data_IF_460229681959
#
_entry.id   IF_460229681959
#
_cell.length_a   1.000
_cell.length_b   1.000
_cell.length_c   1.000
_cell.angle_alpha   90.00
_cell.angle_beta   90.00
_cell.angle_gamma   90.00
#
_symmetry.space_group_name_H-M   'P 1'
#
loop_
_entity.id
_entity.type
_entity.pdbx_description
1 polymer ?
#
# COMPACT_ATOMS: atom_id res chain seq x y z
N UNK A 1 3.60 -25.53 -3.90
CA UNK A 1 3.62 -25.39 -5.37
C UNK A 1 2.01 -25.09 -5.29
N UNK A 2 1.33 -23.91 -4.53
CA UNK A 2 0.23 -23.83 -4.69
C UNK A 2 -0.68 -23.42 -5.44
N UNK A 3 -1.42 -24.10 -5.94
CA UNK A 3 -1.97 -24.03 -6.69
C UNK A 3 -2.70 -22.77 -7.68
N UNK A 4 -2.07 -21.80 -8.12
CA UNK A 4 -1.77 -20.38 -8.91
C UNK A 4 -2.91 -20.02 -9.17
N UNK A 5 -3.66 -20.73 -10.30
CA UNK A 5 -5.21 -20.65 -11.29
C UNK A 5 -6.09 -20.68 -9.71
N UNK A 6 -6.32 -21.82 -8.73
CA UNK A 6 -7.02 -21.23 -7.88
C UNK A 6 -6.96 -20.08 -6.55
N UNK A 7 -5.65 -20.10 -7.06
CA UNK A 7 -5.60 -18.36 -5.91
C UNK A 7 -6.06 -17.32 -6.67
N UNK A 8 -5.53 -17.28 -8.07
CA UNK A 8 -6.25 -16.19 -8.67
C UNK A 8 -7.75 -15.78 -9.05
N UNK A 9 -8.80 -17.21 -8.75
CA UNK A 9 -10.04 -17.21 -8.94
C UNK A 9 -10.33 -16.86 -7.41
N UNK A 10 -9.49 -17.17 -6.53
CA UNK A 10 -10.04 -16.99 -5.12
C UNK A 10 -10.05 -15.70 -4.45
N UNK A 11 -8.56 -14.97 -5.13
CA UNK A 11 -8.44 -13.66 -5.30
C UNK A 11 -9.67 -12.17 -5.89
N UNK A 12 -9.84 -12.80 -6.78
CA UNK A 12 -10.79 -12.37 -8.22
C UNK A 12 -12.42 -12.27 -7.00
N UNK A 13 -12.96 -13.43 -6.27
CA UNK A 13 -14.03 -13.71 -5.60
C UNK A 13 -14.10 -12.33 -4.37
N UNK A 14 -12.76 -12.01 -3.88
CA UNK A 14 -12.41 -11.62 -2.31
C UNK A 14 -12.23 -10.38 -2.52
N UNK A 15 -12.00 -9.88 -3.80
CA UNK A 15 -11.36 -8.33 -3.99
C UNK A 15 -12.67 -7.21 -4.84
N UNK A 16 -12.68 -6.48 -4.03
CA UNK A 16 -13.65 -5.19 -5.36
C UNK A 16 -13.29 -5.17 -6.06
N UNK A 17 -11.94 -4.99 -6.63
CA UNK A 17 -11.15 -5.65 -7.88
C UNK A 17 -10.15 -6.27 -7.94
N UNK A 18 -9.47 -6.59 -8.57
CA UNK A 18 -8.18 -6.99 -8.98
C UNK A 18 -7.82 -7.29 -10.42
N UNK A 19 -6.45 -6.69 -10.78
CA UNK A 19 -6.05 -6.71 -11.96
C UNK A 19 -5.30 -8.08 -12.47
N UNK A 20 -5.04 -8.15 -13.63
CA UNK A 20 -3.92 -9.80 -13.77
C UNK A 20 -2.55 -9.28 -13.11
N UNK A 21 -1.50 -10.36 -13.04
CA UNK A 21 -0.63 -10.61 -12.72
C UNK A 21 -0.49 -10.15 -11.06
N UNK A 22 -1.31 -10.03 -9.93
CA UNK A 22 -1.36 -9.74 -9.24
C UNK A 22 -0.48 -11.01 -8.21
N UNK A 23 0.33 -10.81 -6.90
CA UNK A 23 0.41 -11.83 -5.97
C UNK A 23 0.58 -11.40 -5.00
N UNK A 24 -0.77 -12.10 -4.09
CA UNK A 24 -0.68 -11.05 -2.46
C UNK A 24 -0.16 -13.08 -1.92
N UNK A 25 0.92 -12.40 -0.94
CA UNK A 25 1.64 -13.29 -0.13
C UNK A 25 0.48 -13.64 1.58
N UNK A 26 -0.01 -14.71 1.76
CA UNK A 26 -0.21 -15.13 2.63
C UNK A 26 0.44 -15.04 4.35
N UNK A 27 -0.95 -15.07 4.83
CA UNK A 27 -1.70 -14.42 5.50
C UNK A 27 -2.06 -13.00 4.95
N UNK A 28 -3.53 -12.77 4.14
CA UNK A 28 -3.70 -11.43 4.43
C UNK A 28 -5.49 -11.04 5.62
N UNK A 29 -5.27 -10.03 5.86
CA UNK A 29 -5.84 -9.52 6.66
C UNK A 29 -6.95 -8.51 6.35
N UNK A 30 -8.11 -8.51 6.71
CA UNK A 30 -9.00 -7.50 6.21
C UNK A 30 -10.38 -8.10 7.10
N UNK A 31 -11.18 -6.56 7.87
CA UNK A 31 -12.14 -6.81 8.26
C UNK A 31 -13.39 -7.01 6.95
N UNK A 32 -13.41 -6.63 6.05
CA UNK A 32 -14.53 -7.25 4.98
C UNK A 32 -14.23 -8.13 4.45
N UNK A 33 -12.94 -8.69 4.38
CA UNK A 33 -12.36 -10.04 3.46
C UNK A 33 -12.12 -9.52 2.21
N UNK A 34 -11.81 -8.48 2.12
CA UNK A 34 -11.18 -7.13 0.96
C UNK A 34 -11.81 -7.06 0.13
N UNK A 35 -13.20 -7.06 0.48
CA UNK A 35 -15.01 -6.66 -0.62
C UNK A 35 -14.31 -4.96 -0.56
N UNK A 36 -13.42 -3.95 -0.09
CA UNK A 36 -13.27 -2.89 -0.21
C UNK A 36 -12.13 -2.40 -0.65
N UNK A 37 -11.34 -3.54 -1.23
CA UNK A 37 -9.79 -3.49 -1.73
C UNK A 37 -9.54 -3.73 -3.24
N UNK A 38 -9.02 -2.30 -4.12
CA UNK A 38 -8.77 -2.43 -5.90
C UNK A 38 -8.03 -2.68 -5.79
N UNK A 39 -7.57 -3.83 -6.35
CA UNK A 39 -5.77 -3.54 -7.11
C UNK A 39 -5.92 -3.49 -8.59
N UNK A 40 -5.15 -3.15 -8.55
CA UNK A 40 -4.75 -2.22 -10.34
C UNK A 40 -4.13 -4.24 -11.08
N UNK A 41 -3.11 -3.94 -11.48
CA UNK A 41 -2.12 -5.11 -12.41
C UNK A 41 -0.89 -4.75 -11.65
N UNK A 42 -0.61 -6.43 -12.09
CA UNK A 42 0.90 -6.81 -11.48
C UNK A 42 1.33 -6.19 -10.19
N UNK A 43 0.30 -6.11 -8.72
CA UNK A 43 0.53 -5.80 -7.54
C UNK A 43 1.47 -7.15 -7.39
N UNK A 44 2.15 -6.38 -6.37
CA UNK A 44 2.77 -7.56 -5.15
C UNK A 44 2.95 -7.48 -4.10
N UNK A 45 2.24 -8.00 -2.87
CA UNK A 45 1.86 -7.87 -1.75
C UNK A 45 2.75 -8.80 -0.97
N UNK A 46 3.43 -8.40 0.13
CA UNK A 46 4.12 -9.50 0.85
C UNK A 46 3.27 -10.06 2.42
N UNK A 47 3.42 -10.66 2.81
CA UNK A 47 2.68 -11.42 4.17
C UNK A 47 2.07 -10.67 4.77
N UNK A 48 1.39 -10.86 5.61
CA UNK A 48 0.52 -9.93 6.86
C UNK A 48 0.69 -8.40 6.23
N UNK A 49 -0.35 -8.53 5.25
CA UNK A 49 -0.61 -7.04 4.49
C UNK A 49 -1.88 -7.11 5.35
N UNK A 50 -2.43 -6.03 5.84
CA UNK A 50 -3.51 -6.13 6.87
C UNK A 50 -4.45 -4.69 6.41
N UNK A 51 -5.42 -4.94 5.59
CA UNK A 51 -6.79 -3.80 5.36
C UNK A 51 -7.42 -3.98 6.26
N UNK A 52 -7.57 -2.33 7.24
CA UNK A 52 -9.25 -2.28 7.42
C UNK A 52 -10.03 -1.50 6.64
N UNK A 53 -10.35 -2.13 5.51
CA UNK A 53 -11.45 -2.41 4.63
C UNK A 53 -13.18 -1.52 4.93
N UNK A 54 -13.08 -1.26 5.74
CA UNK A 54 -14.74 -0.41 6.03
C UNK A 54 -14.91 0.50 5.02
N UNK A 55 -13.83 1.30 4.77
CA UNK A 55 -14.43 1.69 3.35
C UNK A 55 -13.34 1.68 2.18
N UNK A 56 -13.53 1.70 1.10
CA UNK A 56 -12.38 1.66 -0.14
C UNK A 56 -10.79 1.91 0.07
N UNK A 57 -10.06 1.20 -0.65
CA UNK A 57 -8.89 0.81 -0.70
C UNK A 57 -8.59 0.76 -2.38
N UNK A 58 -7.54 1.58 -2.46
CA UNK A 58 -7.51 2.12 -4.49
C UNK A 58 -5.53 1.85 -3.95
N UNK A 59 -4.90 0.90 -4.71
CA UNK A 59 -4.07 0.49 -5.11
C UNK A 59 -3.52 -0.05 -6.63
N UNK A 60 -2.43 1.59 -7.27
CA UNK A 60 -2.61 1.48 -8.52
C UNK A 60 -1.44 0.09 -9.10
N UNK A 61 -1.67 0.09 -10.41
CA UNK A 61 -0.66 -0.89 -10.98
C UNK A 61 0.89 -1.02 -10.79
N UNK A 62 1.57 -2.07 -10.51
CA UNK A 62 2.99 -2.08 -10.68
C UNK A 62 3.19 -1.49 -9.20
N UNK A 63 2.22 -1.40 -7.92
CA UNK A 63 2.82 -1.13 -6.34
C UNK A 63 2.97 -2.81 -5.81
N UNK A 64 4.57 -2.17 -5.22
CA UNK A 64 4.96 -3.28 -4.42
C UNK A 64 4.73 -2.82 -3.00
N UNK A 65 4.16 -4.00 -1.74
CA UNK A 65 3.51 -3.35 -0.84
C UNK A 65 4.75 -4.61 0.31
N UNK A 66 5.75 -4.27 1.09
CA UNK A 66 6.30 -4.75 1.68
C UNK A 66 5.78 -6.27 2.91
N UNK A 67 6.24 -6.73 3.75
CA UNK A 67 5.67 -7.21 4.90
C UNK A 67 4.90 -6.47 5.69
N UNK A 68 3.81 -6.95 6.33
CA UNK A 68 3.27 -6.21 7.72
C UNK A 68 2.85 -4.77 7.06
N UNK A 69 2.79 -4.42 6.37
CA UNK A 69 1.88 -3.25 5.66
C UNK A 69 0.91 -2.95 6.35
N UNK A 70 0.25 -1.96 7.02
CA UNK A 70 -1.05 -1.85 7.19
C UNK A 70 -1.87 -0.72 6.51
N UNK A 71 -2.70 -0.61 6.39
CA UNK A 71 -3.75 0.02 5.30
C UNK A 71 -5.04 0.10 6.15
N UNK A 72 -5.23 1.79 6.66
CA UNK A 72 -6.56 1.66 7.17
C UNK A 72 -7.66 2.97 6.52
N UNK A 73 -9.14 2.39 6.90
CA UNK A 73 -9.38 3.46 6.04
C UNK A 73 -10.98 3.76 7.13
N UNK A 74 -10.50 3.26 8.27
CA UNK A 74 -11.28 3.52 9.40
C UNK A 74 -11.13 4.19 10.87
N UNK A 75 -11.53 5.29 11.70
CA UNK A 75 -10.72 5.76 12.86
C UNK A 75 -11.97 5.96 13.35
N UNK A 76 -11.36 6.88 14.87
CA UNK A 76 -12.39 6.74 16.32
C UNK A 76 -12.38 8.39 16.13
N UNK A 77 -13.67 9.30 16.90
CA UNK A 77 -13.33 10.61 17.25
C UNK A 77 -12.44 10.71 18.59
N UNK A 78 -11.89 11.71 18.86
CA UNK A 78 -10.95 11.51 19.65
C UNK A 78 -11.46 12.09 21.19
N UNK A 79 -12.66 12.54 20.88
CA UNK A 79 -14.18 12.70 22.33
C UNK A 79 -14.31 11.57 22.81
N UNK A 80 -13.83 11.28 23.83
CA UNK A 80 -14.31 10.03 24.50
C UNK A 80 -15.93 9.63 24.54
N UNK A 81 -16.81 10.68 24.84
CA UNK A 81 -18.07 10.30 24.41
C UNK A 81 -18.69 10.17 23.17
N UNK A 82 -17.85 10.73 22.37
CA UNK A 82 -18.70 10.17 20.77
C UNK A 82 -17.62 8.29 20.68
N UNK A 83 -16.79 8.00 20.80
CA UNK A 83 -16.35 7.14 21.19
C UNK A 83 -17.22 5.95 22.43
N UNK A 84 -17.97 6.30 23.15
CA UNK A 84 -18.79 5.50 24.03
C UNK A 84 -20.00 5.52 23.54
N UNK A 85 -20.44 6.09 22.52
CA UNK A 85 -21.34 5.39 21.38
C UNK A 85 -21.25 5.19 20.01
N UNK A 86 -19.95 4.77 20.04
CA UNK A 86 -19.86 3.90 18.87
C UNK A 86 -19.27 4.55 17.61
N UNK A 87 -19.03 5.82 17.85
CA UNK A 87 -18.76 6.85 16.55
C UNK A 87 -17.69 6.47 15.87
N UNK A 88 -18.09 6.10 15.01
CA UNK A 88 -16.33 6.01 13.58
C UNK A 88 -16.82 6.94 12.14
N UNK A 89 -15.94 7.31 11.57
CA UNK A 89 -16.02 7.30 10.68
C UNK A 89 -14.50 6.74 9.36
N UNK A 90 -14.99 6.77 8.44
CA UNK A 90 -14.12 5.75 7.21
C UNK A 90 -13.84 6.90 6.20
N UNK A 91 -12.93 6.83 6.04
CA UNK A 91 -12.07 7.42 4.83
C UNK A 91 -11.25 6.89 3.46
N UNK A 92 -11.63 7.07 2.33
CA UNK A 92 -10.75 5.88 1.57
C UNK A 92 -9.36 5.97 1.24
N UNK A 93 -8.93 5.24 1.16
CA UNK A 93 -7.03 5.56 1.00
C UNK A 93 -6.74 5.06 -0.38
N UNK A 94 -6.19 6.07 -1.15
CA UNK A 94 -5.42 5.69 -2.48
C UNK A 94 -4.13 5.49 -2.57
N UNK A 95 -3.42 4.64 -3.21
CA UNK A 95 -2.19 4.75 -3.42
C UNK A 95 -1.79 4.20 -5.01
N UNK A 96 -1.03 5.18 -5.56
CA UNK A 96 -0.79 5.36 -6.62
C UNK A 96 -0.22 4.30 -7.92
N UNK A 97 0.34 4.56 -8.73
CA UNK A 97 0.84 3.35 -9.44
C UNK A 97 2.65 3.04 -9.55
N UNK A 98 3.09 2.32 -9.37
CA UNK A 98 4.50 2.45 -9.47
C UNK A 98 5.10 2.42 -7.95
N UNK A 99 4.24 2.37 -6.89
CA UNK A 99 5.14 3.01 -5.77
C UNK A 99 5.54 1.60 -4.73
N UNK A 100 6.82 2.03 -4.09
CA UNK A 100 7.03 0.65 -2.89
C UNK A 100 6.99 1.01 -1.45
N UNK A 101 5.50 0.42 -0.95
CA UNK A 101 5.68 0.93 0.29
C UNK A 101 6.58 -0.36 1.09
N UNK A 102 6.96 0.45 2.13
CA UNK A 102 8.32 -0.45 2.71
C UNK A 102 7.49 -1.10 3.99
N UNK A 103 8.32 -2.23 4.46
CA UNK A 103 8.03 -3.09 5.61
C UNK A 103 7.25 -2.30 6.82
N UNK A 104 6.15 -2.74 7.34
CA UNK A 104 5.74 -2.15 8.57
C UNK A 104 5.47 -0.90 8.89
N UNK A 105 5.30 -0.06 7.05
CA UNK A 105 4.32 1.18 6.69
C UNK A 105 3.15 1.15 7.48
N UNK A 106 2.89 2.35 7.92
CA UNK A 106 1.24 2.61 8.14
C UNK A 106 0.65 3.47 7.57
N UNK A 107 -0.85 3.37 6.69
CA UNK A 107 -1.04 4.51 6.24
C UNK A 107 -2.79 4.51 6.72
N UNK A 108 -2.93 5.99 7.16
CA UNK A 108 -3.88 6.54 7.80
C UNK A 108 -5.10 6.69 6.97
N UNK A 109 -6.05 6.65 7.80
CA UNK A 109 -7.51 6.78 6.80
C UNK A 109 -7.65 8.23 5.92
N UNK A 110 -7.99 8.56 4.57
CA UNK A 110 -8.21 9.34 3.78
C UNK A 110 -7.12 9.86 3.20
N UNK A 111 -5.82 9.15 3.25
CA UNK A 111 -4.58 9.23 2.86
C UNK A 111 -4.54 9.18 1.01
N UNK A 112 -3.93 10.12 0.35
CA UNK A 112 -3.90 10.01 -0.63
C UNK A 112 -2.31 10.02 -1.27
N UNK A 113 -1.64 8.60 -2.00
CA UNK A 113 -0.01 8.74 -2.09
C UNK A 113 0.13 8.39 -3.39
N UNK A 114 0.56 9.63 -4.25
CA UNK A 114 0.86 9.56 -6.08
C UNK A 114 1.28 8.67 -6.52
N UNK A 115 2.09 8.38 -7.61
CA UNK A 115 2.17 7.68 -8.41
C UNK A 115 3.78 7.80 -8.48
N UNK A 116 4.60 6.60 -8.34
CA UNK A 116 6.60 6.56 -8.04
C UNK A 116 6.91 6.73 -7.03
N UNK A 117 6.19 6.72 -5.43
CA UNK A 117 6.34 7.00 -4.82
C UNK A 117 7.28 5.90 -3.50
N UNK A 118 8.31 6.37 -3.01
CA UNK A 118 8.79 5.19 -1.95
C UNK A 118 8.26 5.58 -0.71
N UNK A 119 7.87 4.65 -0.05
CA UNK A 119 7.92 5.00 1.35
C UNK A 119 8.22 3.98 2.06
N UNK A 120 9.36 4.62 3.02
CA UNK A 120 10.65 4.11 3.80
C UNK A 120 9.63 2.71 5.06
N UNK A 121 10.55 1.72 5.12
CA UNK A 121 10.08 0.73 6.06
C UNK A 121 9.82 1.38 7.85
N UNK A 122 8.72 1.14 8.58
CA UNK A 122 8.68 1.60 9.57
C UNK A 122 7.74 3.47 9.52
N UNK A 123 7.65 2.97 8.41
CA UNK A 123 6.86 5.15 8.01
C UNK A 123 5.32 5.01 8.73
N UNK A 124 4.91 5.95 9.28
CA UNK A 124 3.56 6.41 9.50
C UNK A 124 3.04 7.63 8.88
N UNK A 125 2.03 7.44 7.75
CA UNK A 125 1.95 8.07 6.37
C UNK A 125 0.46 8.67 6.85
N UNK A 126 0.79 9.83 7.80
CA UNK A 126 -0.08 10.71 8.31
C UNK A 126 -0.97 12.30 7.32
N UNK A 127 -0.10 12.32 5.95
CA UNK A 127 -0.78 13.12 5.08
C UNK A 127 -0.46 12.78 3.82
N UNK A 128 -1.15 13.26 3.05
CA UNK A 128 -0.67 13.22 1.36
C UNK A 128 0.33 13.69 0.88
N UNK A 129 1.14 12.23 0.25
CA UNK A 129 1.94 12.73 -0.68
C UNK A 129 2.15 12.59 -1.76
N UNK A 130 3.12 13.51 -2.23
CA UNK A 130 2.99 13.65 -3.86
C UNK A 130 3.64 13.09 -4.92
N UNK A 131 3.31 13.05 -6.10
CA UNK A 131 4.09 11.77 -7.10
C UNK A 131 5.77 11.70 -7.05
N UNK A 132 6.51 11.18 -7.46
CA UNK A 132 7.74 11.20 -7.48
C UNK A 132 8.68 11.33 -6.56
N UNK A 133 8.32 10.86 -5.14
CA UNK A 133 9.32 11.07 -3.69
C UNK A 133 9.56 9.87 -3.35
N UNK A 134 10.43 9.98 -2.27
CA UNK A 134 11.20 9.08 -1.26
C UNK A 134 10.68 9.80 0.08
N UNK A 135 9.63 9.24 0.80
CA UNK A 135 9.16 9.62 1.88
C UNK A 135 9.43 8.39 2.86
N UNK A 136 9.89 9.23 4.14
CA UNK A 136 10.09 8.42 5.85
C UNK A 136 9.95 8.81 6.63
N UNK A 137 9.75 8.06 7.68
CA UNK A 137 9.70 8.04 9.14
C UNK A 137 8.32 8.16 9.93
N UNK A 138 8.58 8.74 11.32
CA UNK A 138 7.13 8.84 12.01
C UNK A 138 6.91 9.44 12.73
N UNK A 139 5.82 11.10 12.17
CA UNK A 139 5.33 11.18 10.99
C UNK A 139 6.10 11.14 9.58
N UNK A 140 5.79 10.15 8.82
CA UNK A 140 6.24 10.37 7.37
C UNK A 140 6.66 11.43 6.40
N UNK A 141 7.59 12.21 6.59
CA UNK A 141 7.52 13.77 5.58
C UNK A 141 8.51 12.95 4.10
N UNK A 142 7.98 14.01 2.79
CA UNK A 142 8.91 14.10 1.94
C UNK A 142 10.79 13.93 2.36
N UNK A 143 11.43 13.15 2.04
CA UNK A 143 12.69 12.71 2.65
C UNK A 143 13.74 13.86 1.35
N UNK A 144 12.97 13.34 0.03
CA UNK A 144 13.94 13.77 -1.54
C UNK A 144 12.86 13.73 -2.40
N UNK A 145 12.88 14.24 -3.59
CA UNK A 145 12.56 13.72 -5.31
C UNK A 145 13.09 12.39 -5.66
N UNK A 146 12.78 11.75 -6.18
CA UNK A 146 13.26 10.77 -7.09
C UNK A 146 13.97 11.55 -8.36
N UNK A 147 15.27 11.23 -8.50
CA UNK A 147 16.32 11.82 -9.32
C UNK A 147 17.08 11.07 -10.38
N UNK A 148 18.07 11.59 -11.19
CA UNK A 148 19.02 10.89 -12.07
C UNK A 148 19.30 9.88 -11.74
N UNK A 149 20.15 10.28 -10.07
CA UNK A 149 20.94 9.37 -9.56
C UNK A 149 20.41 7.95 -9.36
N UNK A 150 19.09 8.15 -9.00
CA UNK A 150 18.04 6.47 -8.92
C UNK A 150 17.93 5.85 -10.98
N UNK A 151 18.06 6.34 -11.73
CA UNK A 151 18.28 6.12 -12.88
C UNK A 151 19.38 5.56 -13.48
N UNK A 152 20.82 5.47 -12.32
CA UNK A 152 22.34 5.36 -12.82
C UNK A 152 22.48 4.17 -11.46
N UNK A 153 21.57 4.31 -10.27
CA UNK A 153 22.05 3.13 -9.31
C UNK A 153 20.39 2.50 -8.45
N UNK A 154 20.75 1.31 -8.54
CA UNK A 154 19.74 0.42 -8.05
C UNK A 154 19.83 0.74 -6.31
N UNK A 155 21.02 0.34 -6.28
CA UNK A 155 21.16 0.36 -4.05
C UNK A 155 22.59 0.97 -4.43
N UNK A 156 22.65 1.93 -3.32
CA UNK A 156 24.00 2.57 -3.11
C UNK A 156 25.17 2.81 -4.02
N UNK A 157 26.03 2.10 -4.09
CA UNK A 157 26.98 2.25 -5.59
C UNK A 157 27.10 1.41 -6.88
N UNK A 158 25.87 0.25 -6.54
CA UNK A 158 25.21 -0.22 -7.51
C UNK A 158 24.52 0.39 -8.51
N UNK A 159 25.70 -0.23 -9.76
CA UNK A 159 24.96 0.63 -11.14
C UNK A 159 23.80 -0.40 -12.02
N UNK A 160 22.79 0.40 -11.94
CA UNK A 160 21.94 -0.51 -13.35
C UNK A 160 22.71 -0.97 -14.35
N UNK A 161 22.75 -2.54 -14.69
CA UNK A 161 23.01 -2.88 -16.15
C UNK A 161 22.04 -3.05 -17.15
N UNK A 162 21.38 -1.89 -17.87
CA UNK A 162 20.44 -1.28 -18.50
C UNK A 162 20.70 -2.78 -19.35
N UNK A 163 21.80 -3.01 -20.22
CA UNK A 163 21.88 -4.23 -20.99
C UNK A 163 21.15 -5.73 -20.64
N UNK A 164 21.35 -5.70 -19.34
CA UNK A 164 20.86 -7.56 -18.57
C UNK A 164 19.94 -7.48 -18.18
N UNK A 165 18.61 -6.50 -18.06
CA UNK A 165 17.46 -6.34 -17.62
C UNK A 165 16.08 -7.23 -18.62
#
# INVERSE_FOLDING_TARGET
PIEFEKRQIMMKEMFAEIGENCYIEPPFHSNFGGGHVHFGKNIYANFNLTCVDDTHIYVGDYTMLGPNVTIATAGHPILPELREKAYQYNAPVHIGKNCWIGAGAIILPGISIGDNVVVGAGSVVTKDLPSNVVAVGNPCKVLRDVNEHDKEYYFKDKKIDWNNL
#
